data_IF_992217978654
#
_entry.id   IF_992217978654
#
_cell.length_a   1.000
_cell.length_b   1.000
_cell.length_c   1.000
_cell.angle_alpha   90.00
_cell.angle_beta   90.00
_cell.angle_gamma   90.00
#
_symmetry.space_group_name_H-M   'P 1'
#
loop_
_entity.id
_entity.type
_entity.pdbx_description
1 polymer ?
#
# COMPACT_ATOMS: atom_id res chain seq x y z
N UNK A 1 -24.15 14.03 0.45
CA UNK A 1 -24.23 13.38 1.16
C UNK A 1 -23.28 12.19 0.20
N UNK A 2 -21.67 12.50 -0.08
CA UNK A 2 -21.32 11.81 -1.55
C UNK A 2 -20.96 10.48 -1.49
N UNK A 3 -21.04 10.19 -2.61
CA UNK A 3 -20.11 8.29 -3.24
C UNK A 3 -18.56 8.17 -2.40
N UNK A 4 -18.06 9.02 -2.00
CA UNK A 4 -16.89 9.36 -1.41
C UNK A 4 -17.10 8.61 -0.09
N UNK A 5 -17.89 9.20 0.92
CA UNK A 5 -18.35 8.61 2.15
C UNK A 5 -18.55 7.24 2.20
N UNK A 6 -19.56 6.79 1.02
CA UNK A 6 -19.99 5.57 1.04
C UNK A 6 -19.02 4.23 0.85
N UNK A 7 -17.54 4.81 -0.01
CA UNK A 7 -16.60 3.86 -0.08
C UNK A 7 -15.74 3.68 0.93
N UNK A 8 -15.30 5.06 1.41
CA UNK A 8 -14.49 5.06 3.14
C UNK A 8 -14.92 4.24 3.51
N UNK A 9 -16.07 4.36 4.22
CA UNK A 9 -16.79 3.39 5.28
C UNK A 9 -16.46 1.68 4.89
N UNK A 10 -16.97 1.51 3.88
CA UNK A 10 -16.75 0.17 2.65
C UNK A 10 -15.34 0.07 3.38
N UNK A 11 -14.33 0.31 2.79
CA UNK A 11 -13.18 -0.26 3.07
C UNK A 11 -12.91 0.49 4.22
N UNK A 12 -13.09 1.03 4.96
CA UNK A 12 -12.49 0.56 7.06
C UNK A 12 -13.09 -0.65 7.20
N UNK A 13 -14.39 -0.81 7.16
CA UNK A 13 -14.73 -2.08 7.25
C UNK A 13 -14.57 -3.51 6.83
N UNK A 14 -13.96 -3.47 5.86
CA UNK A 14 -13.43 -4.44 5.08
C UNK A 14 -11.80 -4.89 5.78
N UNK A 15 -11.01 -3.35 5.53
CA UNK A 15 -10.02 -3.66 6.40
C UNK A 15 -9.88 -4.01 7.40
N UNK A 16 -10.75 -3.45 8.41
CA UNK A 16 -10.87 -4.40 9.77
C UNK A 16 -11.16 -5.60 10.19
N UNK A 17 -11.71 -6.13 9.09
CA UNK A 17 -12.30 -7.77 8.96
C UNK A 17 -10.99 -8.50 8.29
N UNK A 18 -10.56 -8.05 7.40
CA UNK A 18 -9.21 -8.56 6.41
C UNK A 18 -7.67 -8.46 7.43
N UNK A 19 -7.68 -8.07 7.99
CA UNK A 19 -6.46 -7.83 9.16
C UNK A 19 -6.57 -8.93 9.74
N UNK A 20 -7.52 -9.78 10.68
CA UNK A 20 -7.62 -10.68 11.16
C UNK A 20 -7.13 -12.23 10.27
N UNK A 21 -7.24 -11.81 9.11
CA UNK A 21 -6.81 -12.83 8.07
C UNK A 21 -6.04 -13.00 6.63
N UNK A 22 -4.79 -12.29 7.32
CA UNK A 22 -3.59 -11.98 6.64
C UNK A 22 -2.99 -12.69 5.22
N UNK A 23 -3.62 -13.99 5.74
CA UNK A 23 -3.28 -15.42 4.46
C UNK A 23 -4.38 -15.43 3.25
N UNK A 24 -5.42 -15.43 4.03
CA UNK A 24 -6.66 -15.24 2.54
C UNK A 24 -6.78 -14.28 2.20
N UNK A 25 -6.40 -12.64 3.08
CA UNK A 25 -6.18 -11.31 2.03
C UNK A 25 -5.29 -11.44 1.06
N UNK A 26 -3.36 -12.12 1.49
CA UNK A 26 -2.88 -12.09 0.57
C UNK A 26 -3.20 -13.03 -0.72
N UNK A 27 -3.90 -14.32 -0.50
CA UNK A 27 -4.18 -14.81 -1.58
C UNK A 27 -5.46 -14.02 -2.23
N UNK A 28 -6.06 -13.72 -1.94
CA UNK A 28 -7.35 -13.36 -2.63
C UNK A 28 -7.52 -11.63 -3.26
N UNK A 29 -6.04 -10.64 -2.59
CA UNK A 29 -5.77 -9.88 -2.93
C UNK A 29 -4.70 -9.86 -4.56
N UNK A 30 -3.99 -11.36 -4.48
CA UNK A 30 -2.87 -11.94 -5.30
C UNK A 30 -3.82 -12.18 -6.34
N UNK A 31 -4.71 -13.11 -6.33
CA UNK A 31 -5.37 -13.61 -7.62
C UNK A 31 -6.36 -11.83 -8.37
N UNK A 32 -6.53 -10.99 -7.65
CA UNK A 32 -7.38 -10.10 -8.00
C UNK A 32 -6.63 -9.29 -8.80
N UNK A 33 -5.26 -8.97 -8.07
CA UNK A 33 -4.15 -8.14 -9.03
C UNK A 33 -3.82 -8.78 -10.05
N UNK A 34 -3.49 -9.87 -10.13
CA UNK A 34 -3.60 -10.85 -11.39
C UNK A 34 -4.62 -10.62 -12.54
N UNK A 35 -5.48 -10.98 -11.83
CA UNK A 35 -7.10 -10.52 -12.77
C UNK A 35 -7.32 -9.32 -13.12
N UNK A 36 -7.38 -8.35 -12.47
CA UNK A 36 -6.86 -6.80 -12.74
C UNK A 36 -6.31 -6.66 -14.11
N UNK A 37 -4.43 -7.42 -13.77
CA UNK A 37 -4.12 -6.88 -14.74
C UNK A 37 -3.76 -7.46 -16.05
N UNK A 38 -4.08 -8.75 -16.37
CA UNK A 38 -5.57 -9.58 -17.26
C UNK A 38 -6.38 -8.48 -17.92
N UNK A 39 -7.21 -7.91 -17.22
CA UNK A 39 -8.16 -7.29 -17.87
C UNK A 39 -7.83 -6.09 -18.19
N UNK A 40 -6.62 -5.30 -18.12
CA UNK A 40 -6.43 -4.11 -18.79
C UNK A 40 -5.25 -4.51 -20.33
N UNK A 41 -4.91 -5.93 -19.93
CA UNK A 41 -4.95 -6.16 -21.71
C UNK A 41 -5.69 -6.51 -22.03
N UNK A 42 -7.00 -6.96 -22.00
CA UNK A 42 -8.24 -7.72 -22.76
C UNK A 42 -8.84 -6.32 -22.99
N UNK A 43 -8.75 -5.44 -22.09
CA UNK A 43 -9.35 -4.03 -22.55
C UNK A 43 -8.36 -3.39 -23.38
N UNK A 44 -7.41 -3.28 -23.66
CA UNK A 44 -6.22 -3.00 -24.75
C UNK A 44 -6.48 -3.83 -26.16
N UNK A 45 -6.53 -5.11 -25.91
CA UNK A 45 -7.19 -5.84 -27.15
C UNK A 45 -8.43 -5.92 -27.71
N UNK A 46 -9.17 -5.25 -27.00
CA UNK A 46 -10.43 -5.28 -27.20
C UNK A 46 -10.77 -3.57 -28.24
N UNK A 47 -9.90 -2.90 -27.68
CA UNK A 47 -9.71 -1.51 -28.35
C UNK A 47 -8.74 -1.19 -29.54
N UNK A 48 -7.71 -2.31 -29.44
CA UNK A 48 -7.16 -2.82 -30.92
C UNK A 48 -8.02 -3.00 -31.61
N UNK A 49 -8.99 -4.09 -31.56
CA UNK A 49 -10.10 -4.85 -32.08
C UNK A 49 -11.22 -4.01 -32.84
N UNK A 50 -11.48 -3.06 -32.05
CA UNK A 50 -12.65 -2.12 -32.16
C UNK A 50 -12.40 -0.97 -33.43
N UNK A 51 -11.19 -0.94 -34.28
CA UNK A 51 -11.13 -0.04 -35.70
C UNK A 51 -11.07 1.47 -35.31
N UNK A 52 -10.71 1.80 -35.93
CA UNK A 52 -10.59 3.25 -36.00
C UNK A 52 -9.38 3.94 -35.32
N UNK A 53 -9.25 5.31 -34.63
CA UNK A 53 -8.35 5.77 -34.14
C UNK A 53 -8.16 5.17 -32.69
N UNK A 54 -8.81 4.68 -32.37
CA UNK A 54 -8.59 4.15 -31.13
C UNK A 54 -7.99 2.62 -31.18
N UNK A 55 -8.56 1.85 -32.27
CA UNK A 55 -6.96 0.62 -32.72
C UNK A 55 -6.06 1.08 -33.16
N UNK A 56 -5.77 2.19 -34.02
CA UNK A 56 -4.33 2.41 -34.14
C UNK A 56 -3.42 2.92 -32.88
N UNK A 57 -4.45 3.42 -31.83
CA UNK A 57 -3.46 4.51 -30.65
C UNK A 57 -3.28 2.71 -29.23
N UNK A 58 -4.13 1.85 -29.22
CA UNK A 58 -4.12 0.52 -28.81
C UNK A 58 -3.25 -0.50 -29.42
N UNK A 59 -2.43 -0.22 -30.94
CA UNK A 59 -1.54 -0.88 -31.47
C UNK A 59 -0.44 -1.29 -30.39
N UNK A 60 0.26 -2.83 -30.84
CA UNK A 60 1.01 -2.89 -29.93
C UNK A 60 2.53 -2.35 -30.04
N UNK A 61 3.13 -1.84 -30.93
CA UNK A 61 4.09 -0.91 -31.24
C UNK A 61 3.74 0.32 -30.71
N UNK A 62 2.39 1.12 -31.24
CA UNK A 62 2.26 2.27 -31.00
C UNK A 62 2.10 2.74 -29.66
N UNK A 63 1.30 1.80 -28.97
CA UNK A 63 1.00 1.75 -26.86
C UNK A 63 2.44 1.72 -26.49
N UNK A 64 3.24 0.75 -27.17
CA UNK A 64 4.05 0.83 -26.42
C UNK A 64 5.22 1.96 -26.46
N UNK A 65 5.30 2.20 -27.52
CA UNK A 65 6.11 4.15 -27.65
C UNK A 65 5.18 4.96 -26.71
N UNK A 66 3.97 5.12 -26.56
CA UNK A 66 3.25 6.22 -26.43
C UNK A 66 3.42 6.33 -24.19
N UNK A 67 2.96 5.08 -24.02
CA UNK A 67 3.24 4.78 -22.86
C UNK A 67 4.82 4.69 -22.31
N UNK A 68 5.84 4.63 -22.50
CA UNK A 68 6.99 4.43 -22.91
C UNK A 68 7.33 6.25 -22.53
N UNK A 69 7.06 6.98 -23.76
CA UNK A 69 7.05 8.19 -23.43
C UNK A 69 6.26 8.86 -22.13
N UNK A 70 5.10 8.41 -22.44
CA UNK A 70 4.02 9.18 -21.03
C UNK A 70 4.65 8.47 -19.35
N UNK A 71 5.25 7.33 -19.34
CA UNK A 71 6.21 7.07 -18.13
C UNK A 71 7.27 7.93 -17.99
N UNK A 72 8.42 8.21 -19.53
CA UNK A 72 9.64 9.46 -19.44
C UNK A 72 8.80 10.53 -18.66
N UNK A 73 7.98 11.18 -19.35
CA UNK A 73 7.45 12.42 -18.62
C UNK A 73 7.07 12.79 -17.41
N UNK A 74 6.19 11.46 -17.28
CA UNK A 74 5.89 11.64 -15.16
C UNK A 74 6.91 10.85 -14.34
N UNK A 75 8.09 10.48 -14.88
CA UNK A 75 9.25 10.43 -14.01
C UNK A 75 9.44 9.10 -13.22
N UNK A 76 8.03 8.19 -13.90
CA UNK A 76 7.68 6.68 -13.30
C UNK A 76 8.69 5.71 -14.00
N UNK A 77 8.72 6.32 -14.91
CA UNK A 77 9.92 5.20 -15.74
C UNK A 77 11.29 5.40 -14.82
N UNK A 78 11.46 5.85 -14.68
CA UNK A 78 13.12 6.19 -13.74
C UNK A 78 12.69 5.65 -12.00
N UNK A 79 11.46 6.02 -11.37
CA UNK A 79 11.31 5.56 -10.10
C UNK A 79 10.78 3.59 -10.09
N UNK A 80 10.12 3.28 -11.21
CA UNK A 80 9.64 1.79 -11.03
C UNK A 80 11.11 1.26 -10.87
N UNK A 81 12.07 1.31 -13.12
CA UNK A 81 12.96 0.72 -13.10
C UNK A 81 13.99 0.66 -12.30
N UNK A 82 14.94 2.00 -12.09
CA UNK A 82 15.73 1.98 -11.64
C UNK A 82 15.45 2.38 -10.09
N UNK A 83 14.35 3.34 -9.52
CA UNK A 83 14.12 3.95 -8.05
C UNK A 83 14.48 3.07 -6.85
N UNK A 84 13.49 2.01 -6.81
CA UNK A 84 12.80 1.38 -5.78
C UNK A 84 14.08 0.34 -5.00
N UNK A 85 14.93 0.13 -5.79
CA UNK A 85 16.04 -0.55 -4.70
C UNK A 85 17.39 0.33 -5.16
N UNK A 86 17.72 0.99 -6.21
CA UNK A 86 19.34 1.16 -6.40
C UNK A 86 19.30 2.61 -5.39
N UNK A 87 18.02 3.73 -5.61
CA UNK A 87 18.33 4.80 -4.65
C UNK A 87 18.15 4.07 -2.56
N UNK A 88 17.28 3.40 -2.61
CA UNK A 88 16.93 2.89 -1.39
C UNK A 88 18.41 2.21 -0.87
N UNK A 89 19.06 1.19 -1.38
CA UNK A 89 20.37 0.82 -1.51
C UNK A 89 21.33 1.62 -1.59
N UNK A 90 21.32 2.84 -2.01
CA UNK A 90 22.40 3.75 -1.94
C UNK A 90 22.55 4.36 -1.07
N UNK A 91 21.61 4.66 0.17
CA UNK A 91 21.24 5.88 1.55
C UNK A 91 21.11 4.30 2.72
N UNK A 92 21.15 3.68 2.64
CA UNK A 92 21.17 2.59 3.89
C UNK A 92 21.17 1.02 3.46
N UNK A 93 21.71 1.18 4.57
CA UNK A 93 22.24 -0.81 4.07
C UNK A 93 20.94 -1.61 5.04
N UNK A 94 20.03 -0.98 4.16
CA UNK A 94 18.36 -1.77 4.65
C UNK A 94 18.31 -3.33 4.09
N UNK A 95 17.85 -4.50 5.12
CA UNK A 95 17.26 -5.10 4.51
C UNK A 95 15.98 -5.12 3.95
N UNK A 96 15.52 -5.73 3.44
CA UNK A 96 14.18 -6.06 2.67
C UNK A 96 12.93 -5.86 3.76
N UNK A 97 12.37 -4.71 3.34
CA UNK A 97 10.39 -3.77 3.92
C UNK A 97 9.87 -5.36 4.41
N UNK A 98 10.01 -6.34 3.76
CA UNK A 98 9.06 -7.71 4.87
C UNK A 98 9.62 -8.54 5.92
N UNK A 99 10.15 -7.91 6.08
CA UNK A 99 11.11 -8.47 7.92
C UNK A 99 10.72 -7.62 8.75
N UNK A 100 10.48 -6.10 8.58
CA UNK A 100 10.38 -4.66 9.44
C UNK A 100 9.01 -4.94 9.86
N UNK A 101 7.86 -5.49 9.60
CA UNK A 101 6.71 -5.45 9.68
C UNK A 101 6.29 -6.03 10.93
N UNK A 102 6.64 -7.09 11.11
CA UNK A 102 6.45 -8.39 12.57
C UNK A 102 7.13 -7.71 13.93
N UNK A 103 8.16 -7.84 13.49
CA UNK A 103 8.89 -7.20 14.49
C UNK A 103 8.81 -5.92 14.63
N UNK A 104 8.67 -4.84 14.38
CA UNK A 104 8.39 -3.35 14.75
C UNK A 104 6.90 -3.50 15.48
N UNK A 105 6.19 -4.08 14.66
CA UNK A 105 4.77 -4.05 15.08
C UNK A 105 4.90 -4.86 16.53
N UNK A 106 5.64 -5.80 17.04
CA UNK A 106 5.78 -6.20 18.13
C UNK A 106 6.47 -5.03 19.35
N UNK A 107 7.99 -4.37 19.00
CA UNK A 107 8.35 -3.79 19.27
C UNK A 107 7.49 -2.10 19.75
N UNK A 108 6.81 -1.87 18.79
CA UNK A 108 5.55 -0.46 19.17
C UNK A 108 4.73 -1.05 20.25
N UNK A 109 4.02 -2.19 19.91
CA UNK A 109 2.96 -2.40 21.32
C UNK A 109 3.55 -2.99 22.26
N UNK A 110 4.98 -3.36 22.66
CA UNK A 110 5.96 -3.26 23.62
C UNK A 110 6.04 -2.44 24.16
N UNK A 111 6.31 -0.96 23.74
CA UNK A 111 6.65 0.46 23.95
C UNK A 111 5.39 0.92 24.31
N UNK A 112 3.83 1.01 24.15
CA UNK A 112 2.66 0.95 24.40
C UNK A 112 2.28 0.61 25.68
N UNK A 113 2.81 -0.46 25.68
CA UNK A 113 2.81 -1.35 26.98
C UNK A 113 3.79 -0.58 28.23
N UNK A 114 4.89 -0.03 28.02
CA UNK A 114 5.64 0.28 28.93
C UNK A 114 5.27 1.42 29.16
N UNK A 115 4.63 2.75 28.10
CA UNK A 115 4.46 3.94 28.41
C UNK A 115 2.86 3.81 29.44
N UNK A 116 2.27 2.78 28.96
CA UNK A 116 0.73 2.45 29.59
C UNK A 116 1.24 2.28 31.58
N UNK A 117 1.96 1.43 31.79
CA UNK A 117 2.64 1.43 33.15
C UNK A 117 3.40 2.25 33.80
N UNK A 118 3.96 3.22 32.96
CA UNK A 118 4.32 4.48 33.75
C UNK A 118 2.80 5.47 33.98
N UNK A 119 1.99 5.82 33.09
CA UNK A 119 0.88 6.87 33.38
C UNK A 119 0.11 6.53 34.81
N UNK A 120 0.26 4.99 34.90
CA UNK A 120 -0.61 4.35 36.15
C UNK A 120 0.08 4.14 37.25
N UNK A 121 1.88 4.34 37.08
CA UNK A 121 2.43 4.76 38.04
C UNK A 121 2.87 6.35 38.39
N UNK A 122 2.24 7.31 37.93
CA UNK A 122 2.44 8.39 38.22
C UNK A 122 0.96 9.03 38.30
N UNK A 123 0.22 8.54 37.89
CA UNK A 123 -1.21 8.43 38.57
C UNK A 123 -0.93 7.89 40.14
N UNK A 124 -0.92 6.66 40.63
CA UNK A 124 -0.70 6.50 42.01
C UNK A 124 0.38 7.59 42.56
N UNK A 125 1.15 7.85 42.22
CA UNK A 125 2.39 8.86 42.73
C UNK A 125 1.44 10.09 43.07
N UNK A 126 0.60 10.35 42.30
CA UNK A 126 -0.29 11.98 42.35
C UNK A 126 -1.12 11.71 43.14
N UNK A 127 -2.03 10.52 43.34
CA UNK A 127 -3.05 10.12 44.11
C UNK A 127 -2.17 10.47 45.91
N UNK A 128 -1.26 9.28 46.30
CA UNK A 128 -0.53 9.52 47.30
C UNK A 128 -0.03 10.61 47.99
N UNK A 129 0.05 11.81 47.06
CA UNK A 129 0.93 12.89 47.18
C UNK A 129 -0.98 13.94 47.83
N UNK A 130 -1.81 13.96 47.19
CA UNK A 130 -2.82 14.58 47.34
C UNK A 130 -3.62 13.73 48.28
N UNK A 131 -3.01 12.52 49.16
CA UNK A 131 -3.92 11.89 50.30
C UNK A 131 -2.66 11.94 51.97
N UNK A 132 -1.19 12.93 51.55
CA UNK A 132 -0.57 13.17 52.11
C UNK A 132 -0.56 14.60 52.56
N UNK A 133 -1.57 15.50 52.20
CA UNK A 133 -1.92 16.90 52.56
C UNK A 133 -3.08 16.99 52.91
#
# INVERSE_FOLDING_TARGET
MGLYHFFDKMEDGVRGLLSRVPIFYGIVGGMAIVLFWRGVWHMADIFEQSGGVWGTIFNAPVSTVLSALVLLISGLFVSFFIGDRIILSGLTHEKKLEEKTESEVRAEGALLVDISKKLDRLEKEIKELKEKK
#
